data_IF_229306855391
#
_entry.id   IF_229306855391
#
_cell.length_a   1.000
_cell.length_b   1.000
_cell.length_c   1.000
_cell.angle_alpha   90.00
_cell.angle_beta   90.00
_cell.angle_gamma   90.00
#
_symmetry.space_group_name_H-M   'P 1'
#
loop_
_entity.id
_entity.type
_entity.pdbx_description
1 polymer ?
#
# COMPACT_ATOMS: atom_id res chain seq x y z
N UNK A 1 7.83 0.34 11.30
CA UNK A 1 7.64 -0.74 11.69
C UNK A 1 6.07 -0.86 12.15
N UNK A 2 5.17 0.05 11.94
CA UNK A 2 3.72 -0.49 11.94
C UNK A 2 3.02 -1.92 11.31
N UNK A 3 3.87 -1.71 10.14
CA UNK A 3 2.88 -3.58 9.48
C UNK A 3 3.43 -4.74 9.49
N UNK A 4 4.11 -4.92 10.31
CA UNK A 4 4.87 -6.50 11.01
C UNK A 4 3.28 -6.45 11.97
N UNK A 5 3.70 -5.23 13.08
CA UNK A 5 2.55 -5.76 14.01
C UNK A 5 0.83 -5.66 13.45
N UNK A 6 0.61 -5.13 13.00
CA UNK A 6 -0.89 -5.10 12.22
C UNK A 6 -1.20 -6.36 11.11
N UNK A 7 0.42 -6.80 10.76
CA UNK A 7 -0.02 -8.31 9.75
C UNK A 7 -0.16 -9.30 11.45
N UNK A 8 0.81 -9.25 12.21
CA UNK A 8 0.88 -10.45 13.25
C UNK A 8 -0.69 -10.46 14.01
N UNK A 9 -1.28 -9.36 14.17
CA UNK A 9 -2.63 -9.30 14.73
C UNK A 9 -3.92 -9.94 13.85
N UNK A 10 -3.89 -9.64 12.32
CA UNK A 10 -4.31 -10.15 11.52
C UNK A 10 -4.36 -11.88 10.89
N UNK A 11 -2.86 -12.12 11.40
CA UNK A 11 -2.57 -13.79 10.87
C UNK A 11 -3.00 -13.93 12.36
N UNK A 12 -3.31 -14.09 13.39
CA UNK A 12 -3.91 -14.66 14.18
C UNK A 12 -5.42 -14.79 13.89
N UNK A 13 -6.16 -13.73 13.63
CA UNK A 13 -7.51 -13.64 13.23
C UNK A 13 -7.57 -14.71 11.70
N UNK A 14 -6.54 -14.47 10.74
CA UNK A 14 -6.47 -15.51 10.13
C UNK A 14 -6.60 -17.20 10.62
N UNK A 15 -5.52 -17.26 11.52
CA UNK A 15 -5.37 -18.69 11.86
C UNK A 15 -7.00 -19.55 12.37
N UNK A 16 -7.21 -18.39 13.49
CA UNK A 16 -8.64 -19.05 14.07
C UNK A 16 -9.61 -19.20 13.19
N UNK A 17 -9.95 -18.45 12.37
CA UNK A 17 -10.98 -18.13 10.88
C UNK A 17 -10.97 -19.76 10.36
N UNK A 18 -9.52 -20.14 10.03
CA UNK A 18 -9.12 -20.93 9.01
C UNK A 18 -9.28 -22.46 9.31
N UNK A 19 -9.00 -22.39 11.06
CA UNK A 19 -9.49 -23.79 12.01
C UNK A 19 -10.26 -24.20 12.09
N UNK A 20 -11.56 -22.89 12.32
CA UNK A 20 -12.77 -22.78 12.81
C UNK A 20 -13.79 -23.33 11.61
N UNK A 21 -13.19 -22.98 10.39
CA UNK A 21 -13.82 -23.05 9.31
C UNK A 21 -13.65 -24.58 8.53
N UNK A 22 -12.51 -24.99 9.16
CA UNK A 22 -11.55 -26.59 8.55
C UNK A 22 -12.46 -27.25 9.63
N UNK A 23 -12.77 -27.07 11.40
CA UNK A 23 -13.34 -27.80 11.77
C UNK A 23 -14.93 -27.91 11.90
N UNK A 24 -15.22 -27.23 11.35
CA UNK A 24 -17.16 -27.47 11.16
C UNK A 24 -17.16 -28.65 9.42
N UNK A 25 -15.72 -28.39 8.72
CA UNK A 25 -15.86 -29.06 7.72
C UNK A 25 -15.65 -30.77 8.24
N UNK A 26 -14.52 -31.05 9.39
CA UNK A 26 -14.27 -32.41 9.37
C UNK A 26 -15.31 -32.80 10.21
N UNK A 27 -16.36 -31.90 11.16
CA UNK A 27 -17.38 -32.45 11.96
C UNK A 27 -18.33 -32.81 11.20
N UNK A 28 -18.29 -32.02 9.96
CA UNK A 28 -19.61 -32.45 9.05
C UNK A 28 -21.14 -31.52 9.60
N UNK A 29 -20.61 -30.73 9.91
CA UNK A 29 -21.55 -29.59 10.65
C UNK A 29 -23.23 -29.11 9.76
N UNK A 30 -21.97 -28.77 8.40
CA UNK A 30 -22.53 -28.50 7.31
C UNK A 30 -23.56 -29.05 6.66
N UNK A 31 -23.52 -30.17 6.54
CA UNK A 31 -24.30 -31.19 6.14
C UNK A 31 -25.36 -31.21 7.25
N UNK A 32 -25.29 -31.45 8.08
CA UNK A 32 -26.37 -31.35 9.17
C UNK A 32 -26.96 -29.94 9.52
N UNK A 33 -26.66 -28.91 8.83
CA UNK A 33 -27.52 -27.18 8.86
C UNK A 33 -27.87 -27.23 7.27
N UNK A 34 -27.43 -28.49 6.66
CA UNK A 34 -28.03 -28.55 5.24
C UNK A 34 -29.45 -29.32 5.43
N UNK A 35 -29.35 -30.52 6.26
CA UNK A 35 -30.61 -31.08 6.47
C UNK A 35 -31.65 -31.06 7.18
N UNK A 36 -31.51 -29.30 7.89
CA UNK A 36 -32.48 -28.56 8.28
C UNK A 36 -32.72 -27.96 7.62
N UNK A 37 -32.80 -27.31 6.62
CA UNK A 37 -33.01 -26.70 5.31
C UNK A 37 -32.55 -25.02 5.57
N UNK A 38 -31.04 -25.17 6.14
CA UNK A 38 -30.21 -24.10 5.54
C UNK A 38 -30.03 -23.77 4.84
N UNK A 39 -30.02 -22.56 3.43
CA UNK A 39 -29.29 -22.91 2.38
C UNK A 39 -27.51 -22.61 2.34
N UNK A 40 -27.04 -22.98 1.56
CA UNK A 40 -25.71 -23.05 1.45
C UNK A 40 -25.24 -21.19 1.26
N UNK A 41 -26.03 -20.72 0.62
CA UNK A 41 -25.78 -18.95 0.36
C UNK A 41 -25.91 -18.63 1.74
N UNK A 42 -26.63 -18.99 2.95
CA UNK A 42 -27.11 -18.16 4.21
C UNK A 42 -25.73 -18.54 4.87
N UNK A 43 -25.09 -19.50 4.77
CA UNK A 43 -24.03 -19.91 5.74
C UNK A 43 -22.52 -19.29 5.28
N UNK A 44 -22.97 -19.24 4.11
CA UNK A 44 -21.45 -18.48 3.60
C UNK A 44 -21.61 -16.85 3.74
N UNK A 45 -22.72 -16.64 3.60
CA UNK A 45 -23.26 -15.16 3.73
C UNK A 45 -23.05 -14.39 5.35
N UNK A 46 -23.38 -15.64 7.06
CA UNK A 46 -23.20 -15.33 7.77
C UNK A 46 -22.12 -15.15 8.30
N UNK A 47 -20.94 -16.53 7.57
CA UNK A 47 -19.36 -16.07 7.95
C UNK A 47 -18.72 -15.02 7.43
N UNK A 48 -19.15 -14.68 6.26
CA UNK A 48 -18.75 -13.12 5.56
C UNK A 48 -19.11 -12.24 6.26
N UNK A 49 -20.34 -12.10 6.74
CA UNK A 49 -20.84 -10.56 7.57
C UNK A 49 -20.51 -10.57 8.60
N UNK A 50 -19.51 -11.61 9.37
CA UNK A 50 -19.23 -11.62 10.84
C UNK A 50 -17.83 -11.17 10.77
N UNK A 51 -16.98 -11.73 9.24
CA UNK A 51 -15.70 -11.51 9.16
C UNK A 51 -15.63 -9.46 8.84
N UNK A 52 -16.57 -9.71 7.94
CA UNK A 52 -16.70 -7.83 7.54
C UNK A 52 -17.02 -7.13 8.98
N UNK A 53 -18.06 -7.30 9.39
CA UNK A 53 -17.96 -6.71 10.80
C UNK A 53 -16.70 -6.45 11.67
N UNK A 54 -16.14 -7.75 12.03
CA UNK A 54 -15.34 -7.62 12.63
C UNK A 54 -13.99 -7.08 12.00
N UNK A 55 -14.22 -7.13 10.78
CA UNK A 55 -12.65 -6.31 10.48
C UNK A 55 -12.91 -4.85 10.48
N UNK A 56 -14.01 -4.01 9.95
CA UNK A 56 -14.70 -2.71 10.06
C UNK A 56 -14.50 -2.62 11.45
N UNK A 57 -14.48 -3.21 12.51
CA UNK A 57 -14.48 -2.50 14.03
C UNK A 57 -12.85 -2.66 14.02
N UNK A 58 -12.16 -3.71 13.93
CA UNK A 58 -10.60 -3.93 14.03
C UNK A 58 -9.95 -2.74 13.76
N UNK A 59 -9.87 -2.96 11.70
CA UNK A 59 -9.62 -1.46 11.46
C UNK A 59 -10.04 -0.09 11.85
N UNK A 60 -11.25 0.10 12.61
CA UNK A 60 -11.50 1.10 13.28
C UNK A 60 -10.54 1.59 14.63
N UNK A 61 -10.37 0.17 15.55
CA UNK A 61 -9.69 0.33 16.56
C UNK A 61 -8.40 0.71 16.11
N UNK A 62 -7.60 -0.17 15.41
CA UNK A 62 -6.20 0.27 14.92
C UNK A 62 -6.08 1.77 14.67
N UNK A 63 -6.88 2.50 13.74
CA UNK A 63 -7.20 3.74 13.52
C UNK A 63 -7.34 4.50 14.84
N UNK A 64 -8.26 4.37 15.51
CA UNK A 64 -8.78 5.02 16.86
C UNK A 64 -6.99 5.05 17.81
N UNK A 65 -6.49 3.56 17.73
CA UNK A 65 -5.18 4.03 19.10
C UNK A 65 -4.07 4.17 17.92
N UNK A 66 -3.80 4.52 16.76
CA UNK A 66 -2.87 5.32 15.98
C UNK A 66 -2.91 6.62 16.31
N UNK A 67 -4.41 6.90 16.63
CA UNK A 67 -4.69 8.31 16.52
C UNK A 67 -4.30 8.70 17.95
N UNK A 68 -4.35 7.92 18.70
CA UNK A 68 -4.06 8.00 19.87
C UNK A 68 -3.04 8.01 20.53
N UNK A 69 -2.37 7.29 19.71
CA UNK A 69 -0.46 7.10 20.24
C UNK A 69 0.59 7.95 19.37
N UNK A 70 -0.65 9.15 19.01
CA UNK A 70 0.05 10.07 18.31
C UNK A 70 0.64 9.86 16.91
N UNK A 71 0.90 9.27 16.04
CA UNK A 71 1.77 8.46 15.42
C UNK A 71 1.13 9.05 13.50
N UNK A 72 2.47 9.29 13.29
CA UNK A 72 2.32 10.71 12.22
C UNK A 72 1.63 9.80 11.13
N UNK A 73 1.41 8.49 10.60
CA UNK A 73 0.55 8.57 9.81
C UNK A 73 -0.76 8.26 9.55
N UNK A 74 -1.42 8.39 11.00
CA UNK A 74 -2.71 8.78 11.18
C UNK A 74 -3.05 9.74 11.38
N UNK A 75 -1.98 10.76 11.68
CA UNK A 75 -2.90 12.25 11.98
C UNK A 75 -2.89 12.98 10.54
N UNK A 76 -1.84 12.57 9.97
CA UNK A 76 -1.55 13.91 9.02
C UNK A 76 -2.10 13.33 7.75
N UNK A 77 -2.58 12.18 7.34
CA UNK A 77 -3.20 11.50 6.16
C UNK A 77 -4.35 11.62 6.67
N UNK A 78 -5.40 11.30 5.65
CA UNK A 78 -7.16 11.67 5.69
C UNK A 78 -7.51 9.86 6.20
N UNK A 79 -8.31 10.56 7.21
CA UNK A 79 -8.65 8.69 7.80
C UNK A 79 -9.31 8.07 7.15
N UNK A 80 -9.85 8.31 6.07
CA UNK A 80 -10.82 7.32 4.91
C UNK A 80 -9.10 6.93 4.33
N UNK A 81 -8.35 7.12 4.22
CA UNK A 81 -7.67 6.45 3.09
C UNK A 81 -6.89 5.57 4.22
N UNK A 82 -6.43 5.45 4.86
CA UNK A 82 -5.80 4.71 6.53
C UNK A 82 -6.56 3.82 6.78
N UNK A 83 -7.71 4.21 7.19
CA UNK A 83 -9.02 3.30 7.67
C UNK A 83 -9.34 2.41 6.51
N UNK A 84 -9.36 2.87 5.01
CA UNK A 84 -9.99 1.54 4.02
C UNK A 84 -8.47 0.48 3.84
N UNK A 85 -6.94 1.25 4.36
CA UNK A 85 -6.32 0.55 4.04
C UNK A 85 -6.00 -0.92 4.92
N UNK A 86 -6.47 -0.86 5.99
CA UNK A 86 -6.71 -1.60 6.99
C UNK A 86 -8.11 -2.80 6.52
N UNK A 87 -9.22 -1.86 6.21
CA UNK A 87 -10.53 -2.59 6.16
C UNK A 87 -10.03 -3.50 5.01
N UNK A 88 -9.62 -2.93 4.00
CA UNK A 88 -9.22 -3.63 2.94
C UNK A 88 -8.32 -5.11 2.78
N UNK A 89 -7.08 -4.72 4.20
CA UNK A 89 -6.46 -6.01 4.34
C UNK A 89 -6.93 -6.73 5.30
N UNK A 90 -7.44 -6.37 5.78
CA UNK A 90 -8.47 -7.69 7.01
C UNK A 90 -9.59 -8.39 6.19
N UNK A 91 -10.22 -7.90 5.04
CA UNK A 91 -11.18 -8.66 4.72
C UNK A 91 -10.77 -9.35 3.44
N UNK A 92 -9.34 -9.11 2.81
CA UNK A 92 -8.59 -9.95 2.00
C UNK A 92 -7.67 -10.79 2.64
N UNK A 93 -7.45 -10.65 3.72
CA UNK A 93 -6.57 -11.72 4.53
C UNK A 93 -8.13 -13.03 4.79
N UNK A 94 -9.18 -12.49 5.56
CA UNK A 94 -10.28 -13.25 5.56
C UNK A 94 -11.15 -14.04 4.35
N UNK A 95 -10.64 -13.41 2.99
CA UNK A 95 -10.78 -14.67 2.01
C UNK A 95 -10.16 -15.28 1.44
N UNK A 96 -8.89 -14.86 1.70
CA UNK A 96 -7.85 -15.70 1.90
C UNK A 96 -7.71 -16.96 2.51
N UNK A 97 -8.01 -16.86 3.75
CA UNK A 97 -8.42 -18.03 4.46
C UNK A 97 -9.53 -19.14 3.79
N UNK A 98 -10.48 -18.67 3.41
CA UNK A 98 -11.69 -19.33 3.32
C UNK A 98 -11.19 -20.16 1.99
N UNK A 99 -10.25 -19.63 0.96
CA UNK A 99 -9.81 -20.36 -0.04
C UNK A 99 -9.06 -21.30 0.29
N UNK A 100 -8.05 -20.99 1.35
CA UNK A 100 -6.74 -22.21 2.08
C UNK A 100 -7.73 -23.32 2.33
N UNK A 101 -9.09 -22.61 2.94
CA UNK A 101 -10.21 -23.75 3.62
C UNK A 101 -10.51 -25.00 2.77
N UNK A 102 -10.58 -24.25 1.82
CA UNK A 102 -10.85 -25.46 0.21
C UNK A 102 -10.39 -26.93 0.31
N UNK A 103 -8.54 -26.59 0.19
CA UNK A 103 -7.76 -27.40 0.26
C UNK A 103 -7.55 -28.28 1.39
N UNK A 104 -7.89 -27.75 2.19
CA UNK A 104 -7.36 -28.21 3.97
C UNK A 104 -8.50 -29.50 4.22
N UNK A 105 -8.13 -30.41 4.98
CA UNK A 105 -9.68 -31.27 5.43
C UNK A 105 -8.92 -31.54 6.88
N UNK A 106 -8.14 -31.42 7.82
CA UNK A 106 -7.66 -31.49 9.16
C UNK A 106 -7.65 -29.67 9.72
N UNK A 107 -8.31 -29.80 11.17
CA UNK A 107 -8.02 -28.55 11.72
C UNK A 107 -6.60 -28.49 12.08
N UNK A 108 -5.95 -29.47 12.71
CA UNK A 108 -4.38 -29.84 13.25
C UNK A 108 -3.97 -29.08 11.87
N UNK A 109 -4.46 -29.71 10.73
CA UNK A 109 -2.90 -29.29 9.43
C UNK A 109 -3.18 -27.83 9.23
N UNK A 110 -4.42 -27.27 9.52
CA UNK A 110 -4.83 -25.58 9.23
C UNK A 110 -4.16 -24.40 10.00
N UNK A 111 -3.38 -25.21 11.15
CA UNK A 111 -2.74 -24.69 12.40
C UNK A 111 -1.52 -24.07 12.17
N UNK A 112 -1.05 -25.51 11.52
CA UNK A 112 0.73 -25.24 10.59
C UNK A 112 0.77 -24.53 9.30
N UNK A 113 -0.50 -24.74 8.58
CA UNK A 113 -0.42 -23.96 7.46
C UNK A 113 -0.49 -22.43 7.74
N UNK A 114 -1.41 -21.98 8.87
CA UNK A 114 -1.11 -20.74 9.38
C UNK A 114 0.14 -20.19 9.86
N UNK A 115 0.86 -20.81 10.65
CA UNK A 115 1.96 -20.87 10.83
C UNK A 115 2.93 -20.43 9.74
N UNK A 116 2.87 -21.40 8.59
CA UNK A 116 4.00 -21.29 7.76
C UNK A 116 3.65 -19.92 6.96
N UNK A 117 2.24 -19.63 6.62
CA UNK A 117 1.92 -18.18 6.27
C UNK A 117 2.48 -17.19 6.66
N UNK A 118 2.57 -17.45 8.44
CA UNK A 118 2.80 -16.10 8.96
C UNK A 118 4.60 -15.87 8.57
N UNK A 119 5.27 -17.15 8.74
CA UNK A 119 6.37 -17.13 8.62
C UNK A 119 7.10 -16.27 7.19
N UNK A 120 6.60 -16.86 5.92
CA UNK A 120 6.35 -16.70 4.55
C UNK A 120 6.10 -15.32 4.48
N UNK A 121 5.35 -14.23 5.31
CA UNK A 121 4.61 -13.38 5.00
C UNK A 121 5.48 -12.28 5.62
N UNK A 122 6.04 -12.35 6.93
CA UNK A 122 7.33 -11.75 7.22
C UNK A 122 8.51 -11.79 6.90
N UNK A 123 8.79 -12.96 5.92
CA UNK A 123 10.02 -12.46 5.44
C UNK A 123 9.44 -11.95 4.23
N UNK A 124 8.53 -11.80 3.35
CA UNK A 124 8.18 -10.97 2.25
C UNK A 124 8.03 -9.55 2.25
N UNK A 125 7.48 -8.96 4.01
CA UNK A 125 7.42 -7.89 4.28
C UNK A 125 8.63 -7.04 4.44
N UNK A 126 9.46 -8.33 4.95
CA UNK A 126 11.24 -7.35 4.53
C UNK A 126 11.79 -7.50 3.50
N UNK A 127 11.00 -7.75 2.35
CA UNK A 127 11.88 -7.69 1.05
C UNK A 127 11.32 -6.41 0.35
N UNK A 128 9.83 -6.52 0.47
CA UNK A 128 9.01 -5.44 0.62
C UNK A 128 9.63 -3.87 1.12
N UNK A 129 9.92 -3.85 2.55
CA UNK A 129 10.25 -2.89 3.07
C UNK A 129 11.24 -2.46 2.51
N UNK A 130 12.59 -3.27 1.37
CA UNK A 130 13.60 -3.33 0.77
C UNK A 130 13.38 -2.58 -0.39
N UNK A 131 12.36 -2.53 -1.17
CA UNK A 131 11.83 -1.63 -2.25
C UNK A 131 11.49 -2.57 -3.07
N UNK A 132 11.82 -3.81 -3.21
CA UNK A 132 11.25 -5.08 -3.89
C UNK A 132 9.48 -5.82 -4.01
N UNK A 133 9.07 -5.93 -4.94
CA UNK A 133 9.71 -5.61 -6.41
C UNK A 133 9.00 -4.14 -6.96
N UNK A 134 8.28 -3.06 -6.37
CA UNK A 134 7.57 -2.25 -6.18
C UNK A 134 8.51 -0.69 -6.87
N UNK A 135 9.86 -1.41 -6.64
CA UNK A 135 10.80 0.45 -7.70
C UNK A 135 10.61 -0.11 -9.03
N UNK A 136 11.20 0.91 -9.81
CA UNK A 136 11.06 0.77 -11.01
C UNK A 136 12.04 0.58 -11.68
N UNK A 137 13.27 -0.22 -11.39
CA UNK A 137 14.23 -0.89 -12.09
C UNK A 137 13.46 -2.82 -11.71
N UNK A 138 13.12 -3.25 -10.62
CA UNK A 138 13.07 -4.58 -11.10
C UNK A 138 11.77 -4.81 -11.77
N UNK A 139 10.53 -4.16 -11.74
CA UNK A 139 9.42 -3.87 -12.56
C UNK A 139 9.71 -4.42 -13.88
N UNK A 140 10.82 -4.30 -14.42
CA UNK A 140 11.09 -4.40 -15.78
C UNK A 140 11.70 -5.93 -15.79
N UNK A 141 13.21 -6.09 -15.03
CA UNK A 141 13.57 -6.74 -15.11
C UNK A 141 12.80 -8.48 -14.40
N UNK A 142 11.69 -8.37 -13.12
CA UNK A 142 10.91 -9.30 -12.97
C UNK A 142 9.54 -9.27 -12.55
N UNK A 143 8.76 -8.98 -14.32
CA UNK A 143 7.27 -8.66 -13.54
C UNK A 143 6.70 -9.67 -13.03
N UNK A 144 7.01 -11.44 -13.20
CA UNK A 144 6.63 -12.37 -12.49
C UNK A 144 6.30 -11.87 -11.23
N UNK A 145 7.16 -11.78 -10.29
CA UNK A 145 7.42 -11.09 -8.77
C UNK A 145 6.73 -10.37 -8.49
N UNK A 146 6.48 -9.26 -9.09
CA UNK A 146 5.55 -7.96 -9.08
C UNK A 146 4.52 -8.52 -9.11
N UNK A 147 3.66 -9.54 -9.87
CA UNK A 147 2.46 -10.10 -10.04
C UNK A 147 1.97 -11.05 -8.98
N UNK A 148 2.84 -11.57 -8.17
CA UNK A 148 3.26 -12.92 -7.19
C UNK A 148 2.75 -12.18 -6.29
N UNK A 149 3.98 -11.44 -5.71
CA UNK A 149 3.87 -10.38 -4.72
C UNK A 149 2.34 -9.89 -4.30
N UNK A 150 2.19 -9.51 -5.39
CA UNK A 150 1.04 -8.14 -5.46
C UNK A 150 -0.83 -8.77 -5.10
N UNK A 151 -0.55 -10.10 -5.31
CA UNK A 151 -2.01 -11.26 -4.57
C UNK A 151 -1.72 -11.49 -3.53
N UNK A 152 -0.70 -11.15 -2.72
CA UNK A 152 -0.58 -11.27 -1.30
C UNK A 152 -0.84 -10.10 -0.53
N UNK A 153 -2.08 -10.53 0.05
CA UNK A 153 -2.41 -8.71 0.86
C UNK A 153 -1.14 -8.35 1.60
N UNK A 154 -0.51 -9.01 2.63
CA UNK A 154 0.20 -8.53 3.44
C UNK A 154 1.34 -7.74 2.82
N UNK A 155 2.02 -8.05 1.03
CA UNK A 155 3.23 -7.15 0.82
C UNK A 155 2.42 -5.44 0.75
N UNK A 156 0.74 -5.68 -0.25
CA UNK A 156 0.09 -4.78 -0.19
C UNK A 156 0.32 -3.64 0.61
N UNK A 157 0.25 -4.48 2.19
CA UNK A 157 -0.23 -3.64 3.73
C UNK A 157 1.05 -3.04 3.64
N UNK A 158 2.64 -3.47 3.91
CA UNK A 158 3.44 -2.79 3.57
C UNK A 158 4.01 -1.91 2.35
N UNK A 159 3.45 -2.04 1.42
CA UNK A 159 3.78 -0.58 0.38
C UNK A 159 2.75 -0.20 0.82
N UNK A 160 1.75 -0.08 0.86
CA UNK A 160 0.68 0.86 1.73
C UNK A 160 1.10 1.74 2.19
N UNK A 161 1.61 1.55 4.04
CA UNK A 161 1.84 1.72 5.04
C UNK A 161 3.21 3.03 4.45
N UNK A 162 4.34 2.29 3.67
CA UNK A 162 5.05 2.89 3.38
C UNK A 162 4.95 4.01 2.49
N UNK A 163 4.01 4.38 1.67
CA UNK A 163 3.64 5.42 0.79
C UNK A 163 3.10 6.21 1.90
N UNK A 164 1.98 5.86 2.91
CA UNK A 164 1.49 6.71 3.83
C UNK A 164 2.45 7.15 4.61
N UNK A 165 3.28 6.94 4.59
CA UNK A 165 4.96 7.10 5.36
C UNK A 165 5.61 8.38 4.72
N UNK A 166 5.77 8.16 3.34
CA UNK A 166 6.60 8.68 2.68
C UNK A 166 5.56 10.22 2.22
N UNK A 167 4.25 10.35 2.38
CA UNK A 167 3.53 11.26 1.99
C UNK A 167 3.62 12.38 2.99
N UNK A 168 3.77 11.65 4.58
CA UNK A 168 4.23 12.82 5.40
C UNK A 168 5.57 13.47 5.10
N UNK A 169 6.83 12.93 4.18
CA UNK A 169 8.00 13.73 4.59
C UNK A 169 7.87 14.36 3.42
N UNK A 170 7.47 13.99 2.70
CA UNK A 170 7.27 14.37 0.78
C UNK A 170 6.43 15.82 1.12
N UNK A 171 5.32 15.66 1.37
CA UNK A 171 3.99 16.13 1.17
C UNK A 171 4.56 17.82 1.18
N UNK A 172 4.49 18.82 -0.56
CA UNK A 172 4.46 20.50 0.08
C UNK A 172 3.39 20.53 1.03
N UNK A 173 3.77 21.50 2.11
CA UNK A 173 3.30 22.04 3.17
C UNK A 173 2.26 20.98 4.17
N UNK A 174 3.20 19.90 4.43
CA UNK A 174 2.79 19.46 5.85
C UNK A 174 1.15 18.24 5.26
N UNK A 175 0.87 18.51 4.18
CA UNK A 175 -0.78 17.73 3.72
C UNK A 175 -0.25 16.75 3.46
N UNK A 176 -0.72 15.94 4.41
CA UNK A 176 -0.59 14.07 3.80
C UNK A 176 -1.33 13.68 2.86
N UNK A 177 -1.85 12.44 2.46
CA UNK A 177 -2.27 12.04 0.90
C UNK A 177 -3.91 11.99 1.41
N UNK A 178 -4.57 12.10 0.66
CA UNK A 178 -6.19 12.38 0.81
C UNK A 178 -6.91 11.60 -0.21
N UNK A 179 -8.30 11.31 -0.08
CA UNK A 179 -8.84 10.12 -0.88
C UNK A 179 -8.97 10.70 -1.93
N UNK A 180 -9.45 11.74 -2.79
CA UNK A 180 -8.86 11.97 -3.97
C UNK A 180 -7.47 12.35 -4.81
N UNK A 181 -6.44 12.57 -3.95
CA UNK A 181 -4.90 12.70 -4.13
C UNK A 181 -4.30 11.23 -4.38
N UNK A 182 -4.76 10.18 -3.85
CA UNK A 182 -4.45 9.18 -3.68
C UNK A 182 -3.40 8.10 -5.04
N UNK A 183 -3.45 8.76 -5.98
CA UNK A 183 -2.81 8.41 -7.36
C UNK A 183 -2.28 9.43 -7.91
N UNK A 184 -1.71 10.94 -7.00
CA UNK A 184 -0.91 12.45 -7.51
C UNK A 184 0.65 11.98 -7.05
N UNK A 185 0.75 11.37 -5.82
CA UNK A 185 2.02 10.98 -5.53
C UNK A 185 3.03 10.37 -6.33
N UNK A 186 2.38 9.31 -6.89
CA UNK A 186 3.00 8.59 -7.89
C UNK A 186 2.62 8.39 -9.05
N UNK A 187 4.10 9.25 -9.87
CA UNK A 187 4.03 9.45 -11.77
C UNK A 187 4.93 8.28 -11.62
N UNK A 188 4.79 8.17 -13.13
CA UNK A 188 5.63 7.03 -13.96
C UNK A 188 6.86 8.46 -14.43
N UNK A 189 8.42 7.97 -14.63
CA UNK A 189 9.32 8.98 -15.06
C UNK A 189 9.11 9.29 -16.50
N UNK A 190 8.72 10.35 -16.88
CA UNK A 190 8.86 10.43 -18.29
C UNK A 190 10.48 10.73 -18.59
N UNK A 191 11.16 9.62 -19.09
CA UNK A 191 12.37 9.37 -19.82
C UNK A 191 12.47 11.02 -20.57
N UNK A 192 13.25 12.00 -20.06
CA UNK A 192 13.30 13.32 -20.74
C UNK A 192 13.97 14.70 -19.53
N UNK A 193 13.93 14.38 -18.65
CA UNK A 193 14.38 15.65 -17.64
C UNK A 193 15.87 15.36 -16.66
N UNK A 194 16.48 14.12 -17.21
CA UNK A 194 18.07 14.06 -16.60
C UNK A 194 18.96 14.75 -17.19
N UNK A 195 18.76 16.02 -16.78
CA UNK A 195 20.15 17.08 -16.75
C UNK A 195 19.83 18.15 -16.25
N UNK A 196 20.25 18.16 -14.97
CA UNK A 196 20.60 19.73 -14.48
C UNK A 196 20.46 19.82 -13.32
N UNK A 197 21.51 19.79 -12.56
CA UNK A 197 21.52 20.74 -11.35
C UNK A 197 20.56 19.83 -9.78
N UNK A 198 22.01 19.44 -9.19
CA UNK A 198 22.29 19.08 -7.82
C UNK A 198 21.36 20.07 -6.30
N UNK A 199 20.75 20.47 -6.53
CA UNK A 199 20.50 21.42 -5.58
C UNK A 199 18.34 21.12 -5.45
N UNK A 200 18.25 20.56 -5.94
CA UNK A 200 16.60 20.21 -5.87
C UNK A 200 16.31 18.62 -5.65
N UNK A 201 17.11 18.08 -4.57
CA UNK A 201 16.74 16.77 -4.55
C UNK A 201 15.80 16.44 -2.85
N UNK A 202 15.09 17.81 -2.86
CA UNK A 202 13.77 17.51 -1.47
C UNK A 202 13.26 17.61 -1.85
N UNK A 203 12.22 17.38 -2.75
CA UNK A 203 11.06 18.07 -3.46
C UNK A 203 10.84 17.66 -4.76
N UNK A 204 10.61 16.22 -4.82
CA UNK A 204 10.07 15.69 -6.55
C UNK A 204 9.22 13.89 -6.17
N UNK A 205 8.42 14.27 -6.93
CA UNK A 205 7.44 12.86 -7.10
C UNK A 205 8.56 11.69 -6.73
N UNK A 206 8.55 10.60 -5.97
CA UNK A 206 9.41 9.61 -6.60
C UNK A 206 9.51 8.61 -7.36
N UNK A 207 10.51 9.48 -8.70
CA UNK A 207 10.76 9.55 -9.58
C UNK A 207 10.86 7.16 -9.85
N UNK A 208 9.97 6.76 -9.81
CA UNK A 208 9.80 5.37 -10.19
C UNK A 208 8.46 3.98 -9.24
N UNK A 209 7.93 5.21 -8.55
CA UNK A 209 7.08 4.46 -8.38
C UNK A 209 5.70 3.92 -9.35
N UNK A 210 5.66 2.61 -9.05
CA UNK A 210 4.55 1.67 -10.17
C UNK A 210 3.47 1.56 -9.53
N UNK A 211 3.15 1.09 -8.44
CA UNK A 211 2.14 1.24 -7.43
C UNK A 211 1.41 2.15 -6.57
N UNK A 212 0.71 2.86 -7.03
CA UNK A 212 -0.18 4.04 -6.66
C UNK A 212 -1.07 2.96 -5.06
N UNK A 213 -1.36 3.83 -4.38
CA UNK A 213 -2.41 3.65 -3.14
C UNK A 213 -3.64 2.74 -3.70
N UNK A 214 -4.15 3.94 -4.27
CA UNK A 214 -5.59 3.61 -5.24
C UNK A 214 -5.61 2.54 -5.98
N UNK A 215 -4.33 1.76 -6.72
CA UNK A 215 -4.40 0.26 -7.54
C UNK A 215 -4.00 -0.40 -6.27
N UNK A 216 -3.34 -0.33 -4.83
CA UNK A 216 -3.63 -1.10 -4.23
C UNK A 216 -4.89 -1.69 -3.23
N UNK A 217 -6.11 -0.49 -3.27
CA UNK A 217 -6.88 -0.68 -2.70
C UNK A 217 -7.94 -1.70 -4.06
N UNK A 218 -7.79 -1.42 -5.63
CA UNK A 218 -8.56 -2.25 -6.07
C UNK A 218 -7.76 -3.57 -6.59
N UNK A 219 -6.37 -3.85 -6.13
CA UNK A 219 -5.84 -5.30 -6.11
C UNK A 219 -6.60 -5.76 -5.25
N UNK A 220 -6.81 -5.09 -3.72
CA UNK A 220 -7.40 -5.80 -2.57
C UNK A 220 -8.70 -6.05 -2.67
N UNK A 221 -9.58 -4.98 -2.85
CA UNK A 221 -10.81 -5.12 -3.35
C UNK A 221 -11.00 -6.15 -4.46
N UNK A 222 -10.77 -6.60 -5.36
CA UNK A 222 -11.17 -6.95 -6.32
C UNK A 222 -10.47 -8.09 -7.00
N UNK A 223 -9.52 -8.75 -6.75
CA UNK A 223 -8.32 -9.86 -6.52
C UNK A 223 -7.95 -9.37 -8.34
N UNK A 224 -7.57 -8.29 -8.70
CA UNK A 224 -7.30 -7.81 -10.49
C UNK A 224 -6.13 -8.39 -10.39
N UNK A 225 -5.63 -9.15 -11.53
CA UNK A 225 -4.22 -8.77 -12.06
C UNK A 225 -3.63 -7.27 -12.54
N UNK A 226 -2.93 -7.08 -12.40
CA UNK A 226 -2.20 -5.76 -12.13
C UNK A 226 -2.04 -4.91 -13.87
N UNK A 227 -2.47 -4.14 -14.05
CA UNK A 227 -1.88 -3.86 -16.13
C UNK A 227 -0.56 -3.15 -15.27
N UNK A 228 -0.05 -3.83 -15.97
CA UNK A 228 1.38 -3.22 -16.25
C UNK A 228 1.68 -1.29 -17.05
N UNK A 229 2.70 -1.28 -16.78
CA UNK A 229 2.44 0.66 -17.28
C UNK A 229 2.18 0.58 -18.70
N UNK A 230 2.36 0.01 -19.87
CA UNK A 230 1.85 -0.04 -21.14
C UNK A 230 0.32 0.30 -21.40
N UNK A 231 -0.40 -0.01 -20.11
CA UNK A 231 -2.17 0.33 -20.15
C UNK A 231 -1.89 1.58 -19.73
N UNK A 232 -1.20 2.21 -18.88
CA UNK A 232 -1.24 3.22 -18.19
C UNK A 232 -1.40 4.86 -19.49
N UNK A 233 -0.85 4.12 -20.41
CA UNK A 233 -0.93 4.99 -21.35
C UNK A 233 -1.60 5.12 -22.45
N UNK A 234 -2.57 4.27 -22.56
CA UNK A 234 -3.95 3.81 -23.33
C UNK A 234 -5.44 4.33 -22.31
N UNK A 235 -6.00 5.11 -22.43
CA UNK A 235 -7.26 5.25 -21.47
C UNK A 235 -8.47 4.67 -21.85
N UNK A 236 -7.87 3.08 -21.46
CA UNK A 236 -8.65 1.72 -21.19
C UNK A 236 -9.96 2.01 -20.60
N UNK A 237 -11.12 2.30 -20.73
CA UNK A 237 -12.21 1.62 -20.23
C UNK A 237 -12.43 0.85 -19.66
N UNK A 238 -12.62 0.25 -18.13
CA UNK A 238 -12.61 -0.64 -17.17
C UNK A 238 -13.28 -1.99 -17.78
N UNK A 239 -12.97 -2.85 -18.44
CA UNK A 239 -14.07 -4.26 -18.24
C UNK A 239 -14.47 -4.20 -16.72
N UNK A 240 -16.16 -4.63 -16.55
CA UNK A 240 -16.66 -5.09 -15.53
C UNK A 240 -16.57 -6.41 -15.32
N UNK A 241 -16.11 -6.44 -14.34
CA UNK A 241 -15.62 -8.12 -13.82
C UNK A 241 -15.92 -8.02 -12.45
N UNK A 242 -16.07 -9.09 -11.92
CA UNK A 242 -16.79 -9.32 -10.32
C UNK A 242 -15.98 -8.91 -9.24
N UNK A 243 -16.35 -7.44 -8.85
CA UNK A 243 -15.86 -6.99 -7.92
C UNK A 243 -16.47 -7.53 -6.39
N UNK A 244 -15.83 -7.56 -5.09
CA UNK A 244 -17.04 -7.78 -4.29
C UNK A 244 -18.02 -7.27 -3.87
N UNK A 245 -19.13 -7.27 -3.85
CA UNK A 245 -20.45 -6.67 -3.57
C UNK A 245 -20.66 -5.39 -3.14
N UNK A 246 -20.06 -4.90 -1.61
CA UNK A 246 -19.57 -3.57 -0.88
C UNK A 246 -19.00 -2.89 -1.51
N UNK A 247 -18.25 -3.31 -2.89
CA UNK A 247 -17.14 -1.92 -3.40
C UNK A 247 -16.94 -1.51 -4.16
N UNK A 248 -18.47 -1.47 -5.26
CA UNK A 248 -18.76 -1.00 -6.53
C UNK A 248 -18.86 0.41 -6.11
N UNK A 249 -19.39 0.48 -4.50
CA UNK A 249 -19.23 2.37 -4.36
C UNK A 249 -18.19 2.93 -3.89
N UNK A 250 -17.55 2.27 -3.88
CA UNK A 250 -16.29 2.86 -3.26
C UNK A 250 -15.06 3.06 -4.57
N UNK A 251 -15.36 2.44 -5.67
CA UNK A 251 -14.25 2.76 -6.83
C UNK A 251 -15.16 3.45 -7.69
N UNK A 252 -15.60 4.62 -7.71
CA UNK A 252 -16.16 5.57 -8.38
C UNK A 252 -15.08 5.99 -9.42
N UNK A 253 -15.22 5.47 -10.77
CA UNK A 253 -13.86 5.86 -11.57
C UNK A 253 -13.60 7.16 -11.45
N UNK A 254 -12.24 7.93 -11.07
CA UNK A 254 -11.84 9.15 -11.30
C UNK A 254 -12.13 9.80 -12.70
N UNK A 255 -13.03 10.72 -12.89
CA UNK A 255 -13.06 11.45 -13.65
C UNK A 255 -12.05 12.32 -14.08
N UNK A 256 -11.13 12.30 -14.83
CA UNK A 256 -10.37 13.33 -15.22
C UNK A 256 -11.11 14.36 -16.23
N UNK A 257 -11.69 15.53 -15.13
CA UNK A 257 -11.93 16.64 -15.40
C UNK A 257 -11.72 17.70 -14.54
N UNK A 258 -10.43 17.83 -14.32
CA UNK A 258 -9.40 19.24 -13.88
C UNK A 258 -8.31 19.22 -14.59
N UNK A 259 -8.29 19.15 -15.74
CA UNK A 259 -7.41 19.67 -16.76
C UNK A 259 -8.34 20.34 -17.87
N UNK A 260 -8.99 21.58 -17.33
CA UNK A 260 -9.00 22.62 -17.73
C UNK A 260 -8.13 23.53 -17.94
N UNK A 261 -7.35 23.43 -18.88
CA UNK A 261 -6.80 25.37 -19.44
C UNK A 261 -5.74 25.61 -18.25
N UNK A 262 -4.59 25.05 -18.03
CA UNK A 262 -3.32 26.23 -18.14
C UNK A 262 -3.40 26.49 -19.63
N UNK A 263 -3.53 27.80 -19.49
CA UNK A 263 -3.32 28.59 -21.07
C UNK A 263 -1.97 28.74 -21.02
N UNK A 264 -1.14 27.92 -21.82
CA UNK A 264 0.65 28.25 -22.56
C UNK A 264 0.26 29.44 -22.58
N UNK A 265 1.60 30.37 -21.70
CA UNK A 265 2.08 31.52 -22.72
C UNK A 265 2.47 31.83 -24.17
N UNK A 266 1.63 32.15 -25.23
CA UNK A 266 2.12 31.68 -26.42
C UNK A 266 3.36 32.89 -26.55
N UNK A 267 4.31 31.88 -27.50
CA UNK A 267 5.11 32.27 -28.13
C UNK A 267 5.21 33.68 -29.27
N UNK A 268 5.74 34.73 -28.78
CA UNK A 268 6.24 36.03 -29.51
C UNK A 268 7.79 36.12 -29.71
N UNK A 269 7.80 36.12 -30.36
CA UNK A 269 9.36 36.07 -30.59
C UNK A 269 9.60 38.12 -31.06
N UNK A 270 10.69 38.27 -30.86
CA UNK A 270 11.95 39.48 -31.09
C UNK A 270 11.20 41.01 -31.13
N UNK A 271 12.10 41.89 -30.00
CA UNK A 271 13.24 42.62 -30.40
C UNK A 271 14.32 43.37 -29.30
N UNK A 272 15.02 43.38 -29.56
CA UNK A 272 16.60 44.40 -28.99
C UNK A 272 16.47 45.40 -28.19
N UNK A 273 16.71 45.56 -27.02
CA UNK A 273 18.03 46.69 -26.50
C UNK A 273 18.63 46.29 -25.52
N UNK A 274 19.91 46.39 -25.97
CA UNK A 274 21.21 46.77 -24.95
C UNK A 274 21.45 46.97 -23.38
N UNK A 275 22.27 46.63 -23.32
CA UNK A 275 23.05 46.66 -21.23
C UNK A 275 23.28 47.86 -20.75
N UNK A 276 23.47 47.80 -19.68
CA UNK A 276 24.86 47.87 -18.57
C UNK A 276 24.87 47.41 -17.61
N UNK A 277 25.92 47.96 -16.22
CA UNK A 277 27.28 47.07 -16.56
C UNK A 277 27.67 46.71 -15.45
N UNK A 278 28.99 46.13 -15.42
CA UNK A 278 30.28 45.31 -14.31
C UNK A 278 29.68 46.24 -13.14
N UNK A 279 30.26 45.25 -12.21
CA UNK A 279 31.46 45.11 -11.42
C UNK A 279 31.60 44.50 -9.98
N UNK A 280 32.84 43.80 -9.55
CA UNK A 280 33.01 42.11 -9.40
C UNK A 280 33.11 42.34 -7.97
N UNK A 281 34.38 41.19 -7.62
CA UNK A 281 33.97 39.74 -6.45
C UNK A 281 34.64 40.34 -5.15
N UNK A 282 34.11 39.32 -4.63
CA UNK A 282 35.30 39.02 -3.17
C UNK A 282 35.16 37.67 -3.00
N UNK A 283 36.36 37.00 -3.05
CA UNK A 283 36.78 35.69 -2.31
C UNK A 283 37.50 36.12 -1.25
N UNK A 284 38.20 34.61 -0.56
CA UNK A 284 37.80 33.83 0.23
C UNK A 284 38.60 34.09 1.71
N UNK A 285 38.08 33.12 2.62
CA UNK A 285 39.06 32.47 3.82
C UNK A 285 37.76 31.50 4.29
N UNK A 286 38.17 30.03 4.02
CA UNK A 286 38.98 29.31 4.51
C UNK A 286 39.47 28.96 5.98
N UNK A 287 39.01 27.59 6.45
CA UNK A 287 39.99 27.04 7.53
C UNK A 287 39.05 26.49 8.49
N UNK A 288 38.49 25.86 8.75
CA UNK A 288 38.81 23.82 9.55
C UNK A 288 38.62 24.23 11.06
N UNK A 289 38.04 23.50 11.75
CA UNK A 289 38.19 22.84 12.58
C UNK A 289 37.43 21.74 12.82
N UNK A 290 37.68 20.35 12.51
CA UNK A 290 37.98 18.99 13.02
C UNK A 290 37.73 18.78 14.59
N UNK A 291 36.59 18.27 15.51
CA UNK A 291 37.09 17.79 16.72
C UNK A 291 35.51 17.26 17.14
N UNK A 292 35.40 16.14 17.02
CA UNK A 292 35.09 14.80 17.72
C UNK A 292 34.44 14.26 18.82
N UNK A 293 33.92 13.20 18.02
CA UNK A 293 33.28 11.93 18.67
C UNK A 293 34.01 11.68 19.82
N UNK A 294 33.78 11.07 21.42
CA UNK A 294 34.12 9.82 21.61
C UNK A 294 32.98 8.34 21.77
N UNK A 295 32.83 7.62 21.28
CA UNK A 295 32.27 6.47 21.56
C UNK A 295 33.44 5.49 22.59
N UNK A 296 32.83 4.77 23.33
CA UNK A 296 33.43 4.13 24.31
C UNK A 296 32.56 3.41 24.40
N UNK A 297 32.58 1.79 24.13
CA UNK A 297 32.22 0.60 24.59
C UNK A 297 33.20 0.18 25.55
N UNK A 298 32.96 -0.40 27.09
CA UNK A 298 33.62 -1.09 27.28
C UNK A 298 32.80 -2.38 28.22
N UNK A 299 33.15 -3.62 27.56
CA UNK A 299 32.39 -4.43 28.32
C UNK A 299 33.53 -4.83 29.55
N UNK A 300 32.56 -5.51 30.65
CA UNK A 300 33.14 -6.85 31.37
C UNK A 300 32.58 -7.04 32.65
N UNK A 301 31.96 -8.82 32.52
CA UNK A 301 32.19 -9.25 33.13
C UNK A 301 31.57 -8.15 34.90
N UNK A 302 31.01 -9.41 35.57
CA UNK A 302 30.57 -10.20 36.49
C UNK A 302 28.75 -10.30 36.21
#
# INVERSE_FOLDING_TARGET
MLAPFVFASSMLSFGITLSSVVHEKETGIRQHLNSIGMSASAYWASWLAFHLLLAAASSALVCLAGMAAGMGPFLINSFQVVYALFFLFEASMATMSYATAAFIRQSSVATHWSFCIFILGWICQIVVSFGFPYSGEFHESVPLAYVAMSLLPWNLLCKGLMDLSIGIRTGRENQGITWERRYSYCSPVSRGEAHGSAEGALSRPEAGCIMPLGEIYVVQACGRPIKGPRAWKRGSTTPRAFCWPPCHSLISPYSHSANRAVPSPLKHAHMNSSPPPFLPPLHPLSISLFASVPLSLSLSLS
#
